data_IF_587220068834
#
_entry.id   IF_587220068834
#
_cell.length_a   1.000
_cell.length_b   1.000
_cell.length_c   1.000
_cell.angle_alpha   90.00
_cell.angle_beta   90.00
_cell.angle_gamma   90.00
#
_symmetry.space_group_name_H-M   'P 1'
#
loop_
_entity.id
_entity.type
_entity.pdbx_description
1 polymer ?
#
# COMPACT_ATOMS: atom_id res chain seq x y z
N UNK A 1 -33.52 -20.00 9.92
CA UNK A 1 -34.28 -21.03 9.49
C UNK A 1 -35.32 -20.03 9.18
N UNK A 2 -36.00 -20.68 7.88
CA UNK A 2 -37.07 -20.03 7.22
C UNK A 2 -37.77 -21.42 7.10
N UNK A 3 -39.64 -21.26 6.82
CA UNK A 3 -40.56 -22.21 6.66
C UNK A 3 -40.80 -21.78 5.02
N UNK A 4 -40.81 -23.10 4.03
CA UNK A 4 -41.35 -22.90 2.86
C UNK A 4 -41.87 -23.93 1.97
N UNK A 5 -43.23 -24.26 1.33
CA UNK A 5 -43.59 -25.61 0.81
C UNK A 5 -43.49 -25.11 -0.40
N UNK A 6 -43.02 -25.77 -1.53
CA UNK A 6 -42.80 -25.77 -2.76
C UNK A 6 -44.06 -26.26 -3.61
N UNK A 7 -45.25 -26.82 -2.97
CA UNK A 7 -46.15 -27.67 -3.62
C UNK A 7 -47.39 -26.75 -3.22
N UNK A 8 -47.17 -26.08 -1.85
CA UNK A 8 -48.49 -24.75 -1.32
C UNK A 8 -47.73 -23.58 -2.17
N UNK A 9 -47.12 -23.06 -2.97
CA UNK A 9 -46.24 -21.64 -3.02
C UNK A 9 -46.54 -20.98 -2.03
N UNK A 10 -45.97 -21.76 -0.17
CA UNK A 10 -45.93 -20.73 0.84
C UNK A 10 -44.63 -20.19 1.32
N UNK A 11 -44.26 -19.20 1.62
CA UNK A 11 -43.03 -19.21 1.95
C UNK A 11 -41.81 -18.87 0.54
N UNK A 12 -41.98 -19.16 -0.25
CA UNK A 12 -41.25 -19.45 -1.80
C UNK A 12 -40.36 -17.42 -1.93
N UNK A 13 -41.42 -16.70 -1.51
CA UNK A 13 -40.73 -15.30 -1.64
C UNK A 13 -39.86 -14.90 -0.55
N UNK A 14 -40.20 -15.45 0.55
CA UNK A 14 -38.75 -15.12 1.70
C UNK A 14 -37.45 -16.06 1.51
N UNK A 15 -37.83 -17.31 1.07
CA UNK A 15 -36.42 -17.71 0.31
C UNK A 15 -35.66 -16.99 -0.81
N UNK A 16 -36.05 -16.62 -1.53
CA UNK A 16 -35.68 -15.64 -2.47
C UNK A 16 -34.88 -14.24 -2.07
N UNK A 17 -35.90 -13.54 -0.73
CA UNK A 17 -35.37 -12.43 0.07
C UNK A 17 -34.01 -12.71 0.83
N UNK A 18 -34.07 -13.79 1.03
CA UNK A 18 -33.13 -14.29 1.99
C UNK A 18 -31.65 -14.52 1.53
N UNK A 19 -31.95 -15.61 0.15
CA UNK A 19 -31.04 -15.68 -0.91
C UNK A 19 -30.54 -14.42 -1.17
N UNK A 20 -31.13 -13.60 -1.91
CA UNK A 20 -30.76 -11.60 -2.40
C UNK A 20 -29.98 -11.35 -0.73
N UNK A 21 -30.15 -11.47 -0.06
CA UNK A 21 -29.71 -10.65 1.08
C UNK A 21 -28.03 -10.98 1.73
N UNK A 22 -27.82 -12.66 1.51
CA UNK A 22 -27.02 -13.64 1.29
C UNK A 22 -26.19 -12.79 0.82
N UNK A 23 -26.45 -12.85 -0.63
CA UNK A 23 -25.57 -12.36 -1.63
C UNK A 23 -24.75 -11.06 -1.64
N UNK A 24 -25.81 -10.26 -1.11
CA UNK A 24 -25.60 -8.88 -1.42
C UNK A 24 -24.24 -8.73 0.24
N UNK A 25 -24.31 -9.62 0.82
CA UNK A 25 -23.85 -9.68 1.99
C UNK A 25 -22.56 -10.29 1.41
N UNK A 26 -22.05 -11.35 0.77
CA UNK A 26 -20.98 -11.75 0.42
C UNK A 26 -20.33 -10.60 -0.61
N UNK A 27 -20.95 -10.03 -1.61
CA UNK A 27 -20.39 -9.44 -2.54
C UNK A 27 -19.99 -8.14 -1.80
N UNK A 28 -20.75 -7.58 -0.42
CA UNK A 28 -20.25 -6.53 0.20
C UNK A 28 -19.00 -6.99 0.91
N UNK A 29 -18.82 -7.75 2.09
CA UNK A 29 -17.65 -8.51 2.99
C UNK A 29 -16.50 -8.65 1.47
N UNK A 30 -16.45 -9.16 0.04
CA UNK A 30 -15.82 -9.54 -0.68
C UNK A 30 -14.84 -7.86 -1.07
N UNK A 31 -15.70 -7.44 -1.48
CA UNK A 31 -15.46 -5.69 -2.00
C UNK A 31 -14.65 -5.09 -0.39
N UNK A 32 -15.24 -5.57 0.40
CA UNK A 32 -14.50 -5.05 2.36
C UNK A 32 -12.98 -5.53 2.65
N UNK A 33 -13.28 -6.31 2.08
CA UNK A 33 -12.08 -7.56 2.01
C UNK A 33 -10.78 -6.88 1.04
N UNK A 34 -10.83 -6.70 -0.19
CA UNK A 34 -10.61 -5.85 -0.96
C UNK A 34 -9.96 -4.78 -0.70
N UNK A 35 -10.51 -4.03 0.03
CA UNK A 35 -10.51 -2.36 0.14
C UNK A 35 -9.85 -2.41 1.18
N UNK A 36 -9.50 -3.22 2.39
CA UNK A 36 -8.83 -3.62 3.30
C UNK A 36 -7.28 -3.62 2.84
N UNK A 37 -7.17 -4.61 2.20
CA UNK A 37 -6.30 -4.77 1.45
C UNK A 37 -5.49 -3.71 0.56
N UNK A 38 -6.34 -3.25 0.20
CA UNK A 38 -5.61 -1.77 -1.01
C UNK A 38 -5.03 -0.42 0.21
N UNK A 39 -6.35 -0.47 1.04
CA UNK A 39 -5.89 0.77 2.06
C UNK A 39 -4.40 0.26 2.73
N UNK A 40 -4.00 -0.96 3.28
CA UNK A 40 -2.80 -1.41 3.69
C UNK A 40 -1.86 -1.29 2.95
N UNK A 41 -2.04 -1.28 1.72
CA UNK A 41 -1.26 -1.24 0.88
C UNK A 41 -0.23 0.09 0.24
N UNK A 42 -1.29 0.68 0.66
CA UNK A 42 -1.57 2.24 0.08
C UNK A 42 -0.76 3.16 1.84
N UNK A 43 -1.49 2.36 2.65
CA UNK A 43 -0.55 3.04 4.04
C UNK A 43 1.09 2.72 3.82
N UNK A 44 1.42 1.70 3.78
CA UNK A 44 2.78 1.05 3.98
C UNK A 44 3.47 1.41 2.74
N UNK A 45 3.24 1.81 1.66
CA UNK A 45 3.74 2.89 0.85
C UNK A 45 3.89 4.20 0.99
N UNK A 46 2.88 5.06 1.69
CA UNK A 46 2.83 6.17 2.39
C UNK A 46 4.24 6.14 3.74
N UNK A 47 4.32 4.56 4.28
CA UNK A 47 4.98 5.01 5.51
C UNK A 47 6.41 4.38 4.76
N UNK A 48 6.83 3.79 3.88
CA UNK A 48 7.89 3.71 3.25
C UNK A 48 8.89 5.03 2.92
N UNK A 49 7.60 5.66 2.16
CA UNK A 49 7.78 6.74 1.11
C UNK A 49 8.26 7.52 2.28
N UNK A 50 7.76 8.37 3.34
CA UNK A 50 8.54 8.60 4.44
C UNK A 50 9.74 8.50 5.56
N UNK A 51 9.67 7.09 5.43
CA UNK A 51 11.01 6.58 6.11
C UNK A 51 11.85 7.09 4.92
N UNK A 52 12.08 6.63 3.79
CA UNK A 52 12.77 7.08 2.44
C UNK A 52 12.49 8.17 2.20
N UNK A 53 12.22 9.41 2.63
CA UNK A 53 12.44 10.80 2.58
C UNK A 53 13.29 10.97 3.47
N UNK A 54 12.79 11.02 4.57
CA UNK A 54 13.58 11.50 5.87
C UNK A 54 15.21 10.98 5.73
N UNK A 55 15.44 9.94 5.62
CA UNK A 55 16.52 8.89 5.17
C UNK A 55 17.51 9.81 4.20
N UNK A 56 16.91 10.48 3.43
CA UNK A 56 17.74 10.44 2.22
C UNK A 56 18.21 12.01 2.43
N UNK A 57 17.18 12.88 3.43
CA UNK A 57 17.62 14.26 4.02
C UNK A 57 18.67 14.14 4.94
N UNK A 58 18.99 13.05 5.55
CA UNK A 58 20.00 12.64 6.54
C UNK A 58 21.31 12.66 6.20
N UNK A 59 21.33 11.44 4.69
CA UNK A 59 22.48 11.16 4.11
C UNK A 59 22.82 12.76 3.27
N UNK A 60 22.08 13.19 2.93
CA UNK A 60 22.10 14.67 1.80
C UNK A 60 22.98 15.79 3.08
N UNK A 61 22.45 16.17 3.89
CA UNK A 61 22.24 17.05 5.20
C UNK A 61 23.27 17.14 6.07
N UNK A 62 23.50 15.35 6.41
CA UNK A 62 25.04 14.62 6.81
C UNK A 62 26.60 14.74 6.33
N UNK A 63 27.69 14.31 7.25
CA UNK A 63 28.66 14.48 6.87
C UNK A 63 29.04 12.94 6.05
N UNK A 64 28.30 12.81 4.93
CA UNK A 64 28.54 11.94 4.29
C UNK A 64 29.16 12.22 2.70
N UNK A 65 29.74 11.09 1.94
CA UNK A 65 30.77 11.45 0.74
C UNK A 65 29.82 12.08 -0.07
N UNK A 66 28.17 11.82 0.04
CA UNK A 66 27.60 12.03 -0.73
C UNK A 66 26.88 13.46 -0.74
N UNK A 67 26.59 13.87 1.02
CA UNK A 67 26.42 15.12 1.35
C UNK A 67 27.54 16.54 0.62
N UNK A 68 28.79 16.03 1.40
CA UNK A 68 29.79 16.81 1.24
C UNK A 68 29.58 17.04 -0.40
N UNK A 69 30.07 15.96 -1.50
CA UNK A 69 30.45 16.46 -2.83
C UNK A 69 28.62 17.37 -3.25
N UNK A 70 27.85 17.09 -2.58
CA UNK A 70 26.49 17.92 -2.88
C UNK A 70 26.72 19.74 -2.53
N UNK A 71 27.34 19.77 -1.03
CA UNK A 71 27.90 20.69 -0.36
C UNK A 71 28.69 21.31 -1.47
N UNK A 72 29.49 20.77 -2.06
CA UNK A 72 30.74 21.43 -2.59
C UNK A 72 30.85 21.59 -4.24
N UNK A 73 29.12 21.60 -4.87
CA UNK A 73 28.59 21.57 -6.17
C UNK A 73 28.68 22.92 -6.52
N UNK A 74 29.55 24.04 -6.21
CA UNK A 74 29.66 25.38 -7.15
C UNK A 74 28.87 25.70 -8.29
N UNK A 75 29.12 24.84 -9.47
CA UNK A 75 29.68 24.38 -10.53
C UNK A 75 27.78 23.92 -11.16
N UNK A 76 27.07 23.28 -10.46
CA UNK A 76 25.58 22.60 -10.57
C UNK A 76 25.96 21.48 -11.76
N UNK A 77 27.05 20.75 -11.65
CA UNK A 77 27.30 19.99 -13.10
C UNK A 77 26.75 18.46 -12.53
N UNK A 78 26.52 18.33 -11.01
CA UNK A 78 25.91 16.99 -10.18
C UNK A 78 24.52 16.57 -11.18
N UNK A 79 24.28 15.30 -11.44
CA UNK A 79 23.59 14.84 -11.86
C UNK A 79 22.46 14.52 -11.22
N UNK A 80 21.43 15.11 -10.52
CA UNK A 80 20.47 14.68 -10.03
C UNK A 80 19.97 13.09 -9.49
N UNK A 81 19.68 12.98 -10.95
CA UNK A 81 19.33 11.02 -10.85
C UNK A 81 20.55 10.19 -10.70
N UNK A 82 21.68 10.39 -11.02
CA UNK A 82 22.84 9.65 -10.70
C UNK A 82 22.86 9.83 -8.67
N UNK A 83 23.14 10.91 -8.46
CA UNK A 83 23.06 11.31 -6.86
C UNK A 83 22.37 10.41 -5.99
N UNK A 84 20.67 10.66 -7.09
CA UNK A 84 19.35 9.85 -6.11
C UNK A 84 19.80 8.33 -5.97
N UNK A 85 20.55 7.87 -6.82
CA UNK A 85 20.54 6.79 -7.20
C UNK A 85 21.88 5.66 -6.25
N UNK A 86 22.97 6.98 -5.77
CA UNK A 86 23.93 6.60 -4.76
C UNK A 86 22.97 6.71 -3.59
N UNK A 87 22.35 7.15 -3.15
CA UNK A 87 21.54 7.33 -2.22
C UNK A 87 20.25 6.55 -1.78
N UNK A 88 20.09 5.70 -2.54
CA UNK A 88 19.00 4.81 -2.52
C UNK A 88 20.29 3.86 -2.53
N UNK A 89 21.35 3.45 -3.23
CA UNK A 89 22.24 2.37 -2.95
C UNK A 89 22.84 2.32 -1.23
N UNK A 90 23.04 3.31 -0.75
CA UNK A 90 23.38 3.50 0.61
C UNK A 90 22.44 2.77 1.24
N UNK A 91 21.68 2.95 1.18
CA UNK A 91 20.02 2.57 1.85
C UNK A 91 19.86 0.59 1.61
N UNK A 92 20.79 0.33 1.02
CA UNK A 92 20.43 -1.16 0.98
C UNK A 92 21.21 -1.50 2.24
N UNK A 93 20.04 -2.48 2.61
CA UNK A 93 20.71 -3.53 4.06
C UNK A 93 21.49 -4.66 3.38
N UNK A 94 23.01 -4.68 4.18
CA UNK A 94 23.71 -6.01 4.14
C UNK A 94 22.22 -7.04 4.69
N UNK A 95 21.45 -7.76 4.10
CA UNK A 95 20.37 -8.69 4.09
C UNK A 95 20.04 -9.35 2.80
N UNK A 96 21.23 -10.12 2.52
CA UNK A 96 20.73 -11.66 2.57
C UNK A 96 21.71 -12.61 3.46
N UNK A 97 20.82 -12.90 4.04
CA UNK A 97 20.81 -14.42 5.26
C UNK A 97 20.28 -15.59 4.31
#
# INVERSE_FOLDING_TARGET
IILASAVKEEGIDRVWDAVLEHQAYLNESGTLATRRQQRLKQEVVALVADRAREEARRVLDGDTAVGRRLRENRNGKLNPYALAEEVLGQRAPQGGG
#
